data_IF_396303919809
#
_entry.id   IF_396303919809
#
_cell.length_a   1.000
_cell.length_b   1.000
_cell.length_c   1.000
_cell.angle_alpha   90.00
_cell.angle_beta   90.00
_cell.angle_gamma   90.00
#
_symmetry.space_group_name_H-M   'P 1'
#
loop_
_entity.id
_entity.type
_entity.pdbx_description
1 polymer ?
#
# COMPACT_ATOMS: atom_id res chain seq x y z
N UNK A 1 -2.23 14.03 9.45
CA UNK A 1 -2.51 13.18 8.15
C UNK A 1 -1.45 11.92 8.42
N UNK A 2 -1.79 10.72 8.20
CA UNK A 2 -1.17 9.36 8.14
C UNK A 2 -0.92 8.90 6.81
N UNK A 3 0.26 8.68 6.75
CA UNK A 3 0.78 7.86 5.31
C UNK A 3 1.42 6.45 5.69
N UNK A 4 1.25 5.63 4.69
CA UNK A 4 1.38 4.06 4.84
C UNK A 4 2.70 4.22 3.98
N UNK A 5 4.13 3.75 5.09
CA UNK A 5 5.15 3.42 3.91
C UNK A 5 5.50 2.27 3.99
N UNK A 6 5.84 1.64 2.56
CA UNK A 6 6.65 0.43 2.76
C UNK A 6 8.39 0.55 2.73
N UNK A 7 8.73 -0.37 3.46
CA UNK A 7 10.03 -0.29 3.94
C UNK A 7 10.58 -1.62 3.33
N UNK A 8 11.61 -1.27 2.91
CA UNK A 8 12.54 -1.99 1.90
C UNK A 8 11.55 -2.56 0.72
N UNK A 9 11.54 -1.61 -0.04
CA UNK A 9 10.68 -1.36 -0.98
C UNK A 9 11.78 -2.92 -2.17
N UNK A 10 11.46 -3.71 -2.91
CA UNK A 10 11.88 -4.99 -3.34
C UNK A 10 11.22 -5.10 -5.13
N UNK A 11 9.92 -4.70 -5.45
CA UNK A 11 9.36 -4.47 -6.61
C UNK A 11 8.44 -3.70 -6.80
N UNK A 12 8.52 -2.71 -7.82
CA UNK A 12 6.79 -1.60 -7.88
C UNK A 12 6.40 -2.03 -9.45
N UNK A 13 5.33 -2.34 -9.62
CA UNK A 13 4.66 -2.02 -10.67
C UNK A 13 3.86 -1.14 -10.79
N UNK A 14 3.62 -0.05 -11.41
CA UNK A 14 2.54 0.96 -11.43
C UNK A 14 2.07 0.91 -12.68
N UNK A 15 0.60 0.42 -12.99
CA UNK A 15 -0.30 0.00 -13.85
C UNK A 15 -1.37 1.23 -14.27
N UNK A 16 -1.00 2.06 -15.15
CA UNK A 16 -1.98 3.30 -15.17
C UNK A 16 -2.48 3.04 -16.16
N UNK A 17 -3.66 3.86 -16.18
CA UNK A 17 -5.13 3.52 -16.39
C UNK A 17 -5.43 4.75 -17.17
N UNK A 18 -6.66 4.88 -18.04
CA UNK A 18 -6.96 6.10 -18.81
C UNK A 18 -7.48 6.84 -17.72
N UNK A 19 -7.65 8.32 -17.95
CA UNK A 19 -8.06 9.32 -17.62
C UNK A 19 -10.23 9.16 -16.81
N UNK A 20 -10.00 7.58 -17.32
CA UNK A 20 -11.56 7.68 -16.60
C UNK A 20 -11.37 6.93 -14.95
N UNK A 21 -10.41 6.53 -14.61
CA UNK A 21 -9.87 6.13 -13.24
C UNK A 21 -9.52 6.90 -12.58
N UNK A 22 -9.61 6.94 -10.86
CA UNK A 22 -8.86 7.53 -9.76
C UNK A 22 -7.67 6.60 -9.70
N UNK A 23 -6.73 7.58 -8.86
CA UNK A 23 -5.14 7.62 -8.79
C UNK A 23 -5.27 6.66 -7.49
N UNK A 24 -6.55 6.00 -6.55
CA UNK A 24 -6.18 5.16 -5.67
C UNK A 24 -6.12 3.68 -6.35
N UNK A 25 -5.71 3.40 -5.28
CA UNK A 25 -5.35 1.25 -4.87
C UNK A 25 -6.63 1.11 -4.68
N UNK A 26 -7.45 0.39 -5.13
CA UNK A 26 -8.83 0.03 -4.99
C UNK A 26 -9.22 -1.40 -4.84
N UNK A 27 -9.78 -1.67 -3.97
CA UNK A 27 -10.36 -3.09 -3.32
C UNK A 27 -8.81 -4.18 -3.05
N UNK A 28 -7.69 -3.42 -2.76
CA UNK A 28 -5.99 -4.14 -2.57
C UNK A 28 -6.40 -5.20 -2.01
N UNK A 29 -5.84 -6.68 -2.29
CA UNK A 29 -5.06 -7.35 -1.53
C UNK A 29 -4.23 -7.07 -1.15
N UNK A 30 -3.56 -7.35 0.25
CA UNK A 30 -2.41 -7.60 0.87
C UNK A 30 -2.34 -8.90 1.46
N UNK A 31 -0.97 -9.74 0.57
CA UNK A 31 -0.03 -10.84 0.72
C UNK A 31 0.43 -10.96 1.52
N UNK A 32 1.14 -11.79 2.30
CA UNK A 32 2.41 -12.09 2.86
C UNK A 32 3.25 -13.37 2.76
N UNK A 33 4.21 -13.32 2.31
CA UNK A 33 4.81 -14.61 1.43
C UNK A 33 6.26 -14.96 1.26
N UNK A 34 7.24 -15.31 2.43
CA UNK A 34 8.74 -15.36 2.17
C UNK A 34 8.99 -13.92 3.01
N UNK A 35 8.68 -13.69 3.63
CA UNK A 35 9.05 -12.76 4.62
C UNK A 35 8.82 -10.94 3.97
N UNK A 36 8.22 -10.89 3.26
CA UNK A 36 7.71 -10.08 1.84
C UNK A 36 5.75 -10.06 1.77
N UNK A 37 5.52 -8.90 1.84
CA UNK A 37 4.32 -7.74 1.83
C UNK A 37 4.16 -7.77 0.37
N UNK A 38 3.15 -8.23 0.22
CA UNK A 38 2.76 -8.33 -1.71
C UNK A 38 1.12 -7.14 -1.36
N UNK A 39 1.72 -6.39 -2.54
CA UNK A 39 0.20 -4.97 -2.11
C UNK A 39 -0.14 -5.41 -3.50
N UNK A 40 -1.42 -5.54 -4.04
CA UNK A 40 -2.10 -5.60 -5.01
C UNK A 40 -3.58 -4.71 -5.41
N UNK A 41 -3.31 -3.75 -6.46
CA UNK A 41 -4.59 -3.35 -6.74
C UNK A 41 -5.92 -3.84 -6.93
N UNK A 42 -6.05 -5.18 -6.99
CA UNK A 42 -7.53 -5.73 -7.16
C UNK A 42 -7.87 -6.73 -5.31
N UNK A 43 -8.99 -6.90 -5.46
CA UNK A 43 -9.81 -7.98 -4.71
C UNK A 43 -9.55 -9.70 -5.13
N UNK A 44 -9.39 -10.20 -3.64
CA UNK A 44 -9.73 -11.61 -4.20
C UNK A 44 -8.49 -12.21 -4.54
N UNK A 45 -7.46 -11.75 -4.52
CA UNK A 45 -5.56 -12.46 -5.25
C UNK A 45 -6.11 -13.12 -4.14
N UNK A 46 -4.43 -14.22 -4.37
CA UNK A 46 -4.04 -15.25 -3.36
C UNK A 46 -2.36 -15.51 -3.99
N UNK A 47 -1.97 -16.20 -3.19
CA UNK A 47 -0.17 -15.97 -3.76
C UNK A 47 -0.20 -16.72 -5.24
N UNK A 48 -0.95 -17.94 -5.74
CA UNK A 48 -0.66 -18.28 -6.91
C UNK A 48 -1.18 -17.17 -8.14
N UNK A 49 -2.07 -15.83 -7.85
CA UNK A 49 -1.63 -15.11 -8.77
C UNK A 49 -0.99 -14.03 -8.91
N UNK A 50 0.38 -13.84 -8.37
CA UNK A 50 1.32 -13.13 -8.12
C UNK A 50 2.08 -13.34 -9.29
N UNK A 51 2.34 -14.40 -9.57
CA UNK A 51 3.61 -14.68 -10.64
C UNK A 51 2.76 -13.92 -12.16
N UNK A 52 1.16 -14.19 -12.29
CA UNK A 52 0.97 -13.69 -13.74
C UNK A 52 0.48 -12.67 -13.14
N UNK A 53 0.02 -11.85 -11.94
CA UNK A 53 -0.54 -10.70 -11.89
C UNK A 53 0.29 -9.55 -12.73
N UNK A 54 -0.75 -8.73 -13.34
CA UNK A 54 -0.30 -8.03 -14.16
C UNK A 54 -0.72 -5.86 -13.77
N UNK A 55 -1.51 -5.92 -12.69
CA UNK A 55 -1.65 -4.78 -12.26
C UNK A 55 -1.03 -3.92 -11.33
N UNK A 56 -1.16 -2.92 -10.66
CA UNK A 56 -0.93 -2.60 -9.81
C UNK A 56 -0.13 -3.23 -8.86
N UNK A 57 1.03 -3.30 -8.55
CA UNK A 57 2.16 -4.08 -7.40
C UNK A 57 2.91 -3.55 -7.14
N UNK A 58 3.04 -3.72 -5.53
CA UNK A 58 4.04 -3.19 -4.78
C UNK A 58 4.63 -4.27 -3.56
N UNK A 59 5.87 -4.92 -3.62
CA UNK A 59 6.51 -5.79 -3.09
C UNK A 59 7.49 -5.04 -2.13
N UNK A 60 7.23 -5.59 -0.87
CA UNK A 60 8.34 -4.79 0.14
C UNK A 60 8.92 -5.43 1.47
N UNK A 61 9.28 -5.22 2.15
CA UNK A 61 10.38 -6.34 3.20
C UNK A 61 8.89 -5.65 4.46
N UNK A 62 8.14 -5.03 4.64
CA UNK A 62 7.38 -4.37 5.78
C UNK A 62 6.44 -3.05 5.22
N UNK A 63 5.52 -2.71 6.21
CA UNK A 63 4.89 -1.73 5.95
C UNK A 63 4.42 -1.16 7.47
N UNK A 64 4.66 0.50 7.58
CA UNK A 64 4.17 0.88 8.85
C UNK A 64 3.28 2.11 8.08
N UNK A 65 2.62 2.33 9.28
CA UNK A 65 1.94 3.66 9.73
C UNK A 65 2.72 4.64 10.07
N UNK A 66 2.56 6.32 9.45
CA UNK A 66 3.72 6.75 9.56
C UNK A 66 3.13 8.29 10.09
N UNK A 67 3.30 8.92 11.04
CA UNK A 67 2.75 10.84 11.31
C UNK A 67 3.49 11.43 9.93
N UNK A 68 2.57 12.61 9.21
CA UNK A 68 3.30 13.41 8.43
C UNK A 68 3.64 14.45 9.37
N UNK A 69 4.74 14.81 9.67
CA UNK A 69 4.71 15.97 10.74
C UNK A 69 4.18 17.36 9.95
N UNK A 70 3.98 17.80 10.43
CA UNK A 70 3.36 19.69 10.66
C UNK A 70 2.17 19.25 9.26
N UNK A 71 1.50 18.32 8.73
CA UNK A 71 0.54 18.04 7.84
C UNK A 71 -0.58 17.47 8.54
N UNK A 72 -0.95 17.63 9.85
CA UNK A 72 -2.09 17.12 10.41
C UNK A 72 -3.06 18.19 10.65
N UNK A 73 -2.17 19.41 10.44
CA UNK A 73 -3.51 20.86 10.89
C UNK A 73 -3.11 20.88 12.20
N UNK A 74 -4.14 22.23 13.18
CA UNK A 74 -3.42 22.51 14.26
C UNK A 74 -4.68 22.56 15.47
N UNK A 75 -5.37 21.46 14.95
CA UNK A 75 -6.28 21.05 16.01
C UNK A 75 -5.45 19.52 17.11
N UNK A 76 -6.65 19.46 18.29
CA UNK A 76 -6.54 18.13 18.92
C UNK A 76 -6.49 16.83 18.15
N UNK A 77 -5.66 16.16 17.59
CA UNK A 77 -5.49 14.61 17.69
C UNK A 77 -5.39 13.79 18.60
N UNK A 78 -6.42 12.80 18.44
CA UNK A 78 -6.57 11.46 19.51
C UNK A 78 -4.37 11.22 20.01
N UNK A 79 -4.17 11.57 20.71
CA UNK A 79 -2.88 10.82 21.20
C UNK A 79 -3.16 9.67 22.02
N UNK A 80 -2.11 8.59 21.89
CA UNK A 80 -2.18 7.52 23.21
C UNK A 80 -1.82 8.08 23.94
N UNK A 81 -2.51 7.70 25.44
CA UNK A 81 -1.51 7.66 26.16
C UNK A 81 -0.58 6.63 26.92
N UNK A 82 0.24 6.04 26.00
CA UNK A 82 0.84 5.08 25.72
C UNK A 82 2.02 5.32 25.80
#
# INVERSE_FOLDING_TARGET
>A
MIEMEFQGLKHLNLFPVNEDYTCEILDSTMIMKDGNIYWCDCGNLSESDLDDYTGTLICASGIRWRSIENHMGGKEFYHSDV
#
